data_IF_358804912145
#
_entry.id   IF_358804912145
#
_cell.length_a   1.000
_cell.length_b   1.000
_cell.length_c   1.000
_cell.angle_alpha   90.00
_cell.angle_beta   90.00
_cell.angle_gamma   90.00
#
_symmetry.space_group_name_H-M   'P 1'
#
loop_
_entity.id
_entity.type
_entity.pdbx_description
1 polymer ?
#
# COMPACT_ATOMS: atom_id res chain seq x y z
N UNK A 1 6.26 -11.94 -18.81
CA UNK A 1 6.47 -11.74 -17.08
C UNK A 1 4.64 -11.85 -17.09
N UNK A 2 4.33 -12.36 -15.29
CA UNK A 2 3.40 -12.14 -15.02
C UNK A 2 2.82 -10.73 -14.04
N UNK A 3 1.96 -10.01 -14.57
CA UNK A 3 1.98 -9.03 -13.69
C UNK A 3 1.02 -9.38 -12.54
N UNK A 4 1.11 -8.80 -11.15
CA UNK A 4 0.03 -8.65 -9.80
C UNK A 4 0.03 -7.22 -9.82
N UNK A 5 -1.92 -7.47 -9.75
CA UNK A 5 -2.86 -6.28 -9.53
C UNK A 5 -1.91 -5.93 -7.42
N UNK A 6 -1.70 -4.96 -7.57
CA UNK A 6 -1.81 -5.07 -5.70
C UNK A 6 -1.83 -3.35 -5.90
N UNK A 7 -2.97 -2.95 -4.20
CA UNK A 7 -3.56 -2.23 -3.43
C UNK A 7 -2.30 -1.80 -2.63
N UNK A 8 -1.77 -0.22 -2.44
CA UNK A 8 -1.32 0.19 -1.20
C UNK A 8 -1.98 1.37 -0.86
N UNK A 9 -2.10 1.28 0.78
CA UNK A 9 -2.91 2.18 1.45
C UNK A 9 -1.42 2.96 1.99
N UNK A 10 -1.71 4.57 2.46
CA UNK A 10 -1.08 5.19 3.27
C UNK A 10 -2.25 5.83 4.22
N UNK A 11 -1.86 5.39 6.38
CA UNK A 11 -2.91 5.89 6.56
C UNK A 11 -2.42 6.97 7.40
N UNK A 12 -3.15 8.10 7.51
CA UNK A 12 -2.82 9.43 8.21
C UNK A 12 -3.28 9.66 9.74
N UNK A 13 -2.93 9.87 10.74
CA UNK A 13 -4.14 10.31 11.82
C UNK A 13 -2.69 11.38 12.66
N UNK A 14 -3.25 12.79 12.64
CA UNK A 14 -2.75 13.83 13.58
C UNK A 14 -1.17 13.72 12.72
N UNK A 15 -1.08 14.19 11.32
CA UNK A 15 -0.04 14.48 10.19
C UNK A 15 1.02 13.36 11.08
N UNK A 16 0.85 12.07 11.32
CA UNK A 16 1.34 10.90 11.37
C UNK A 16 1.07 10.02 9.86
N UNK A 17 2.36 9.45 9.29
CA UNK A 17 1.78 8.27 8.56
C UNK A 17 2.27 6.93 9.11
N UNK A 18 1.23 5.87 8.35
CA UNK A 18 1.71 4.66 9.08
C UNK A 18 2.61 3.94 8.46
N UNK A 19 3.76 3.66 8.31
CA UNK A 19 4.49 2.80 7.59
C UNK A 19 5.01 1.30 8.36
N UNK A 20 5.22 0.43 7.50
CA UNK A 20 4.95 -1.10 8.30
C UNK A 20 6.07 -1.70 7.27
N UNK A 21 7.14 -2.25 8.63
CA UNK A 21 8.40 -3.22 8.34
C UNK A 21 7.76 -4.60 7.73
N UNK A 22 8.12 -4.97 6.36
CA UNK A 22 7.82 -6.02 5.64
C UNK A 22 8.67 -7.46 6.78
N UNK A 23 7.75 -8.22 7.21
CA UNK A 23 8.82 -9.48 7.90
C UNK A 23 9.72 -10.22 7.34
N UNK A 24 10.40 -10.74 7.64
CA UNK A 24 11.25 -12.16 7.04
C UNK A 24 10.26 -13.26 6.06
N UNK A 25 8.87 -13.46 6.45
CA UNK A 25 8.40 -14.44 6.35
C UNK A 25 7.30 -13.82 4.51
N UNK A 26 7.35 -12.77 4.65
CA UNK A 26 6.77 -12.70 3.19
C UNK A 26 7.71 -12.95 2.00
N UNK A 27 6.89 -13.01 0.90
CA UNK A 27 7.59 -13.86 -0.30
C UNK A 27 8.84 -12.74 -1.44
N UNK A 28 8.44 -11.23 -1.03
CA UNK A 28 9.06 -10.40 -1.43
C UNK A 28 8.81 -8.82 -0.75
N UNK A 29 10.26 -8.42 -0.76
CA UNK A 29 10.59 -7.26 -0.33
C UNK A 29 10.94 -7.26 0.80
N UNK A 30 11.28 -8.04 1.54
CA UNK A 30 11.50 -8.38 2.97
C UNK A 30 12.16 -7.49 3.77
N UNK A 31 12.26 -6.85 5.21
CA UNK A 31 12.68 -5.73 5.57
C UNK A 31 12.45 -4.51 5.10
N UNK A 32 11.90 -4.64 4.23
CA UNK A 32 11.62 -2.95 3.72
C UNK A 32 10.54 -2.78 4.18
N UNK A 33 10.37 -1.04 4.06
CA UNK A 33 8.92 -0.52 4.76
C UNK A 33 8.35 -0.16 3.57
N UNK A 34 6.80 -0.24 3.72
CA UNK A 34 5.95 -0.22 2.66
C UNK A 34 4.56 0.65 3.25
N UNK A 35 3.45 0.80 2.85
CA UNK A 35 2.04 0.96 3.46
C UNK A 35 1.27 -0.35 3.21
N UNK A 36 0.47 -0.42 3.95
CA UNK A 36 -0.43 -1.43 3.82
C UNK A 36 -0.90 -2.27 2.68
N UNK A 37 -0.47 -3.33 2.60
CA UNK A 37 -0.41 -3.58 0.80
C UNK A 37 -0.89 -5.01 0.46
N UNK A 38 -1.82 -4.93 -0.17
CA UNK A 38 -2.38 -6.55 -1.00
C UNK A 38 -2.73 -6.89 -2.48
N UNK A 39 -2.79 -8.22 -2.29
CA UNK A 39 -2.99 -8.62 -3.75
C UNK A 39 -4.23 -8.92 -4.08
N UNK A 40 -4.66 -8.20 -5.47
CA UNK A 40 -5.94 -7.82 -5.84
C UNK A 40 -6.33 -9.35 -6.50
N UNK A 41 -6.84 -9.89 -5.93
CA UNK A 41 -7.48 -11.31 -6.49
C UNK A 41 -8.81 -11.38 -6.96
N UNK A 42 -8.65 -12.07 -8.64
CA UNK A 42 -9.93 -12.11 -9.70
C UNK A 42 -10.52 -10.66 -10.17
N UNK A 43 -11.45 -10.62 -9.95
CA UNK A 43 -12.07 -9.40 -9.94
C UNK A 43 -12.04 -8.00 -8.84
N UNK A 44 -11.88 -7.88 -7.97
CA UNK A 44 -11.96 -7.57 -6.69
C UNK A 44 -11.85 -6.01 -7.12
N UNK A 45 -12.77 -5.60 -6.73
CA UNK A 45 -12.45 -3.91 -6.77
C UNK A 45 -11.48 -3.16 -5.67
N UNK A 46 -10.56 -2.30 -6.40
CA UNK A 46 -9.81 -2.04 -5.33
C UNK A 46 -9.98 -1.36 -4.04
N UNK A 47 -10.61 -0.35 -4.11
CA UNK A 47 -11.19 -0.18 -2.88
C UNK A 47 -11.22 -0.46 -1.81
N UNK A 48 -12.09 -1.87 -2.38
CA UNK A 48 -12.67 -3.15 -1.41
C UNK A 48 -11.58 -3.88 -0.77
N UNK A 49 -10.62 -4.25 -1.84
CA UNK A 49 -9.31 -4.85 -1.46
C UNK A 49 -8.27 -4.30 -0.17
N UNK A 50 -8.49 -2.51 -0.77
CA UNK A 50 -7.55 -1.86 0.04
C UNK A 50 -8.07 -1.86 1.84
N UNK A 51 -9.46 -2.05 2.01
CA UNK A 51 -10.38 -1.66 3.05
C UNK A 51 -10.22 -3.20 3.64
N UNK A 52 -9.99 -4.24 3.04
CA UNK A 52 -9.82 -5.95 3.90
C UNK A 52 -8.21 -6.48 4.26
N UNK A 53 -7.42 -5.41 3.66
CA UNK A 53 -6.08 -5.27 3.94
C UNK A 53 -6.06 -4.22 5.32
N UNK A 54 -5.94 -3.24 5.22
CA UNK A 54 -6.60 -2.59 6.39
C UNK A 54 -6.83 -3.10 7.80
N UNK A 55 -7.99 -4.12 7.31
CA UNK A 55 -8.72 -4.56 8.32
C UNK A 55 -7.57 -5.98 9.10
N UNK A 56 -7.31 -6.59 8.08
CA UNK A 56 -6.20 -8.17 8.57
C UNK A 56 -4.81 -8.11 9.00
N UNK A 57 -4.42 -6.49 8.20
CA UNK A 57 -2.52 -6.42 8.88
C UNK A 57 -3.07 -5.36 10.26
N UNK A 58 -3.94 -4.27 10.02
CA UNK A 58 -3.63 -3.78 11.39
C UNK A 58 -5.02 -3.92 12.16
N UNK A 59 -6.11 -4.34 12.20
CA UNK A 59 -7.37 -4.27 12.80
C UNK A 59 -8.16 -3.15 12.84
N UNK A 60 -8.34 -2.60 11.85
CA UNK A 60 -8.97 -0.60 11.66
C UNK A 60 -10.38 -1.26 10.60
N UNK A 61 -11.32 -1.51 11.59
CA UNK A 61 -12.44 -1.26 11.05
C UNK A 61 -12.82 -0.36 9.79
N UNK A 62 -13.74 -0.43 8.85
CA UNK A 62 -13.79 0.35 7.39
C UNK A 62 -14.40 1.73 8.25
N UNK A 63 -15.73 1.42 9.05
CA UNK A 63 -16.54 2.92 9.40
C UNK A 63 -15.31 3.36 10.58
N UNK A 64 -14.12 3.46 10.52
CA UNK A 64 -13.09 4.13 11.50
C UNK A 64 -12.54 5.10 10.55
N UNK A 65 -12.44 4.65 9.48
CA UNK A 65 -11.46 5.15 8.02
C UNK A 65 -12.38 6.03 6.87
N UNK A 66 -11.94 7.22 6.64
CA UNK A 66 -12.26 8.19 5.76
C UNK A 66 -11.31 7.73 4.45
N UNK A 67 -11.82 7.60 3.15
CA UNK A 67 -10.92 7.39 1.59
C UNK A 67 -10.93 9.18 1.63
N UNK A 68 -9.20 9.30 1.74
CA UNK A 68 -9.31 11.15 1.35
C UNK A 68 -8.69 11.19 0.01
N UNK A 69 -7.81 10.12 -0.60
CA UNK A 69 -7.73 10.25 -2.11
C UNK A 69 -7.26 8.70 -2.84
N UNK A 70 -7.61 8.58 -3.78
CA UNK A 70 -7.54 7.43 -4.84
C UNK A 70 -6.98 7.68 -6.06
N UNK A 71 -6.00 7.00 -6.29
CA UNK A 71 -5.52 7.05 -7.77
C UNK A 71 -5.50 5.59 -8.76
N UNK A 72 -6.44 5.91 -9.79
CA UNK A 72 -6.61 4.88 -10.72
C UNK A 72 -5.64 4.38 -11.78
N UNK A 73 -4.68 5.84 -11.65
CA UNK A 73 -3.68 5.62 -12.85
C UNK A 73 -2.14 5.31 -12.05
N UNK A 74 -1.56 4.44 -12.85
CA UNK A 74 0.08 3.81 -12.54
C UNK A 74 0.79 5.34 -12.80
N UNK A 75 1.04 5.70 -11.73
CA UNK A 75 2.50 6.62 -11.94
C UNK A 75 3.74 5.82 -11.63
N UNK A 76 3.86 5.47 -12.89
CA UNK A 76 5.38 5.25 -13.31
C UNK A 76 6.51 6.04 -12.47
N UNK A 77 7.11 5.45 -11.48
CA UNK A 77 7.89 6.50 -10.84
C UNK A 77 9.21 6.08 -11.28
N UNK A 78 10.09 6.35 -12.12
CA UNK A 78 11.38 6.01 -13.02
C UNK A 78 12.55 5.48 -11.60
N UNK A 79 13.16 4.30 -11.41
CA UNK A 79 13.89 4.18 -10.34
C UNK A 79 15.32 4.85 -11.62
N UNK A 80 15.51 5.96 -10.00
CA UNK A 80 16.39 7.05 -10.08
C UNK A 80 16.03 8.17 -10.80
N UNK A 81 15.45 9.22 -10.31
CA UNK A 81 16.15 10.10 -10.17
C UNK A 81 17.23 10.60 -9.11
N UNK A 82 18.56 10.06 -9.35
CA UNK A 82 19.33 10.71 -8.24
C UNK A 82 19.19 11.73 -8.08
N UNK A 83 19.31 11.96 -6.71
CA UNK A 83 19.15 13.51 -5.51
C UNK A 83 20.79 13.95 -6.41
N UNK A 84 21.09 14.55 -7.68
CA UNK A 84 21.99 15.37 -7.52
C UNK A 84 21.72 16.54 -6.70
N UNK A 85 22.58 16.29 -5.81
CA UNK A 85 23.30 17.12 -4.42
C UNK A 85 24.19 18.20 -5.66
N UNK A 86 23.44 19.56 -5.60
CA UNK A 86 24.03 20.92 -6.29
C UNK A 86 23.93 21.45 -5.04
#
# INVERSE_FOLDING_TARGET
MKSTRIVTSFLVHNDKYLILKRSEKVKSMKGLWAGVSGIIEGNEEPLYRAKREILEEIGIEENKITLLKSHNKFVQIPPNTKTTNG
#
